data_IF_880224740350
#
_entry.id   IF_880224740350
#
_cell.length_a   1.000
_cell.length_b   1.000
_cell.length_c   1.000
_cell.angle_alpha   90.00
_cell.angle_beta   90.00
_cell.angle_gamma   90.00
#
_symmetry.space_group_name_H-M   'P 1'
#
loop_
_entity.id
_entity.type
_entity.pdbx_description
1 polymer ?
#
# COMPACT_ATOMS: atom_id res chain seq x y z
N UNK A 1 28.53 10.65 3.19
CA UNK A 1 27.71 9.70 1.54
C UNK A 1 27.51 8.12 2.47
N UNK A 2 26.85 8.53 3.16
CA UNK A 2 26.50 7.07 3.85
C UNK A 2 25.55 6.16 3.06
N UNK A 3 26.00 4.73 2.45
CA UNK A 3 25.57 4.01 1.59
C UNK A 3 24.90 3.19 2.54
N UNK A 4 23.37 3.25 2.61
CA UNK A 4 21.90 2.62 3.49
C UNK A 4 22.35 1.33 2.62
N UNK A 5 22.81 0.46 4.05
CA UNK A 5 22.98 -0.86 4.37
C UNK A 5 21.47 -1.46 4.71
N UNK A 6 20.42 -1.63 4.06
CA UNK A 6 19.24 -1.89 4.50
C UNK A 6 18.46 -3.28 4.49
N UNK A 7 19.55 -4.04 3.39
CA UNK A 7 19.46 -5.45 2.87
C UNK A 7 19.63 -6.40 3.96
N UNK A 8 20.43 -6.44 5.18
CA UNK A 8 20.15 -7.05 5.87
C UNK A 8 19.56 -7.53 7.67
N UNK A 9 19.54 -6.29 8.09
CA UNK A 9 19.02 -6.14 9.19
C UNK A 9 17.41 -6.58 8.91
N UNK A 10 16.06 -6.66 7.93
CA UNK A 10 15.24 -6.42 7.57
C UNK A 10 14.99 -8.25 7.77
N UNK A 11 15.90 -9.38 7.32
CA UNK A 11 15.87 -10.65 7.37
C UNK A 11 15.66 -10.82 8.85
N UNK A 12 16.91 -10.37 9.86
CA UNK A 12 16.56 -11.17 11.20
C UNK A 12 16.14 -10.29 11.93
N UNK A 13 15.15 -9.29 11.79
CA UNK A 13 14.06 -8.44 12.76
C UNK A 13 12.79 -8.82 11.85
N UNK A 14 12.48 -9.40 11.28
CA UNK A 14 11.41 -10.38 10.78
C UNK A 14 11.45 -11.44 11.60
N UNK A 15 12.89 -11.81 11.22
CA UNK A 15 12.74 -13.59 12.07
C UNK A 15 12.46 -13.77 13.55
N UNK A 16 12.84 -12.28 13.65
CA UNK A 16 12.92 -12.24 15.89
C UNK A 16 11.26 -11.53 15.69
N UNK A 17 10.69 -10.99 15.16
CA UNK A 17 9.26 -10.32 15.28
C UNK A 17 8.41 -11.39 14.87
N UNK A 18 8.43 -12.45 14.05
CA UNK A 18 8.23 -13.83 13.94
C UNK A 18 8.02 -14.85 15.03
N UNK A 19 9.03 -14.77 15.67
CA UNK A 19 9.18 -15.50 17.19
C UNK A 19 8.29 -15.19 18.04
N UNK A 20 8.59 -13.97 18.10
CA UNK A 20 7.85 -12.79 19.24
C UNK A 20 6.49 -12.85 19.11
N UNK A 21 5.35 -12.95 17.60
CA UNK A 21 4.21 -12.65 17.55
C UNK A 21 3.86 -14.43 18.01
N UNK A 22 4.87 -15.18 17.52
CA UNK A 22 4.40 -17.01 17.93
C UNK A 22 4.35 -17.03 19.38
N UNK A 23 5.21 -16.31 20.10
CA UNK A 23 5.84 -16.59 22.29
C UNK A 23 5.06 -15.73 22.63
N UNK A 24 4.49 -14.51 22.12
CA UNK A 24 3.85 -13.24 23.24
C UNK A 24 2.51 -13.03 22.80
N UNK A 25 2.04 -13.43 22.01
CA UNK A 25 0.28 -13.42 21.84
C UNK A 25 -0.48 -14.30 21.12
N UNK A 26 -1.37 -14.80 21.49
CA UNK A 26 -2.26 -14.60 22.22
C UNK A 26 -3.25 -15.41 22.51
N UNK A 27 -3.78 -14.76 24.27
CA UNK A 27 -5.14 -15.48 24.93
C UNK A 27 -6.20 -14.86 24.37
N UNK A 28 -6.28 -14.19 22.66
CA UNK A 28 -7.51 -14.98 21.51
C UNK A 28 -7.41 -15.86 20.76
N UNK A 29 -7.84 -16.94 21.64
CA UNK A 29 -8.17 -18.15 20.88
C UNK A 29 -9.04 -17.64 19.72
N UNK A 30 -8.57 -18.14 18.44
CA UNK A 30 -9.16 -18.04 17.43
C UNK A 30 -9.56 -19.99 17.48
N UNK A 31 -10.59 -20.05 18.05
CA UNK A 31 -11.19 -20.88 18.24
C UNK A 31 -11.42 -22.08 16.50
N UNK A 32 -10.41 -22.15 15.80
CA UNK A 32 -10.09 -22.33 14.62
C UNK A 32 -11.34 -24.00 15.13
N UNK A 33 -11.89 -23.95 14.34
CA UNK A 33 -13.08 -25.09 14.49
C UNK A 33 -12.10 -26.64 13.95
N UNK A 34 -12.35 -27.45 14.98
CA UNK A 34 -11.31 -28.84 14.68
C UNK A 34 -11.68 -29.29 13.39
N UNK A 35 -12.50 -29.16 13.04
CA UNK A 35 -13.18 -29.85 11.36
C UNK A 35 -12.60 -29.37 10.29
N UNK A 36 -11.35 -28.77 10.09
CA UNK A 36 -10.93 -28.10 8.94
C UNK A 36 -10.24 -29.65 8.52
N UNK A 37 -9.92 -29.37 7.16
CA UNK A 37 -8.95 -30.33 6.60
C UNK A 37 -7.26 -29.67 6.80
N UNK A 38 -6.36 -31.03 6.80
CA UNK A 38 -4.89 -30.18 7.20
C UNK A 38 -4.65 -28.85 6.18
N UNK A 39 -4.76 -29.08 4.88
CA UNK A 39 -4.81 -27.99 3.77
C UNK A 39 -5.58 -26.76 3.78
N UNK A 40 -6.62 -26.70 4.56
CA UNK A 40 -7.48 -26.03 5.19
C UNK A 40 -6.44 -25.19 6.38
N UNK A 41 -6.24 -25.70 7.28
CA UNK A 41 -5.09 -25.20 8.32
C UNK A 41 -4.45 -24.76 7.67
N UNK A 42 -3.48 -25.42 6.98
CA UNK A 42 -2.41 -24.70 6.53
C UNK A 42 -2.23 -23.51 5.64
N UNK A 43 -3.59 -23.32 5.04
CA UNK A 43 -3.54 -22.02 4.10
C UNK A 43 -4.19 -21.14 5.23
N UNK A 44 -4.83 -21.71 6.01
CA UNK A 44 -5.60 -20.47 7.51
C UNK A 44 -4.07 -19.76 8.07
N UNK A 45 -3.25 -20.53 8.47
CA UNK A 45 -2.07 -20.25 9.19
C UNK A 45 -1.41 -19.19 7.88
N UNK A 46 -1.07 -19.57 7.22
CA UNK A 46 -0.59 -18.86 5.90
C UNK A 46 -1.23 -17.40 5.80
N UNK A 47 -2.66 -17.38 6.15
CA UNK A 47 -3.41 -16.31 5.66
C UNK A 47 -3.34 -15.17 7.01
N UNK A 48 -3.00 -16.15 8.24
CA UNK A 48 -2.59 -15.25 9.57
C UNK A 48 -1.61 -14.58 9.75
N UNK A 49 -0.62 -15.82 8.83
CA UNK A 49 0.93 -14.77 9.10
C UNK A 49 1.21 -14.16 8.27
N UNK A 50 0.71 -14.07 7.01
CA UNK A 50 0.43 -12.80 6.10
C UNK A 50 0.36 -11.66 7.01
N UNK A 51 -1.32 -11.70 7.48
CA UNK A 51 -2.03 -10.41 8.16
C UNK A 51 -1.09 -9.89 9.31
N UNK A 52 -0.55 -10.47 10.09
CA UNK A 52 0.15 -10.32 11.52
C UNK A 52 1.60 -9.92 11.06
N UNK A 53 2.42 -10.55 10.72
CA UNK A 53 3.30 -10.21 10.18
C UNK A 53 3.42 -9.55 8.78
N UNK A 54 3.65 -10.07 7.89
CA UNK A 54 3.92 -9.51 6.89
C UNK A 54 3.35 -7.61 6.80
N UNK A 55 1.74 -7.91 7.00
CA UNK A 55 1.60 -6.35 6.62
C UNK A 55 1.78 -5.12 7.43
N UNK A 56 2.21 -6.06 8.57
CA UNK A 56 2.74 -4.67 9.71
C UNK A 56 4.35 -4.59 8.95
N UNK A 57 4.94 -5.15 8.91
CA UNK A 57 6.71 -5.17 8.48
C UNK A 57 6.62 -4.30 7.27
N UNK A 58 5.28 -4.31 6.26
CA UNK A 58 5.88 -3.74 4.57
C UNK A 58 4.90 -2.44 5.34
N UNK A 59 4.09 -2.27 5.87
CA UNK A 59 3.79 -1.03 6.12
C UNK A 59 5.05 -0.04 6.96
N UNK A 60 5.57 -0.41 7.87
CA UNK A 60 6.95 0.04 8.69
C UNK A 60 7.60 0.40 7.67
N UNK A 61 8.02 -0.49 6.48
CA UNK A 61 8.73 -0.19 5.02
C UNK A 61 8.02 0.59 4.29
N UNK A 62 6.90 0.60 3.88
CA UNK A 62 6.25 1.66 2.61
C UNK A 62 6.32 3.17 3.08
N UNK A 63 6.09 3.42 4.74
CA UNK A 63 5.63 4.61 4.89
C UNK A 63 6.63 5.71 4.91
N UNK A 64 7.82 5.40 5.20
CA UNK A 64 8.95 6.39 5.27
C UNK A 64 9.42 6.69 3.23
N UNK A 65 9.20 5.67 2.85
CA UNK A 65 9.25 6.01 1.12
C UNK A 65 8.58 6.76 0.24
N UNK A 66 6.64 6.66 0.98
CA UNK A 66 6.20 7.58 0.73
C UNK A 66 6.52 8.96 1.00
N UNK A 67 6.58 9.14 2.54
CA UNK A 67 6.56 10.47 2.99
C UNK A 67 7.95 11.03 2.33
N UNK A 68 8.88 10.33 2.04
CA UNK A 68 10.67 10.86 1.53
C UNK A 68 9.98 11.24 -0.15
N UNK A 69 9.32 10.73 -0.90
CA UNK A 69 8.69 10.65 -2.27
C UNK A 69 7.85 12.56 -1.88
N UNK A 70 6.74 12.31 -0.57
CA UNK A 70 5.38 13.47 -0.49
C UNK A 70 7.08 14.50 -0.47
N UNK A 71 7.88 14.42 0.67
CA UNK A 71 8.39 16.25 0.88
C UNK A 71 9.46 16.54 -0.46
N UNK A 72 9.52 15.23 -1.51
CA UNK A 72 10.44 15.63 -2.78
C UNK A 72 9.40 16.26 -3.74
N UNK A 73 7.96 15.99 -3.96
CA UNK A 73 7.63 16.47 -5.17
C UNK A 73 6.82 17.50 -4.49
N UNK A 74 6.70 17.94 -2.97
CA UNK A 74 5.93 19.01 -2.25
C UNK A 74 6.98 20.09 -2.31
N UNK A 75 8.25 19.78 -2.27
CA UNK A 75 9.26 21.01 -2.92
C UNK A 75 10.10 21.34 -3.80
N UNK A 76 9.56 20.44 -4.67
CA UNK A 76 9.61 20.61 -6.49
C UNK A 76 8.73 20.67 -7.07
N UNK A 77 7.41 20.64 -7.03
CA UNK A 77 5.99 20.91 -7.64
C UNK A 77 4.64 21.41 -6.90
N UNK A 78 4.89 21.65 -5.42
CA UNK A 78 4.12 22.95 -4.53
C UNK A 78 2.72 21.13 -4.60
N UNK A 79 2.86 20.22 -4.63
CA UNK A 79 1.45 19.25 -4.85
C UNK A 79 0.21 19.65 -3.68
N UNK A 80 0.57 20.51 -2.96
CA UNK A 80 -0.57 20.63 -1.52
C UNK A 80 -0.80 22.14 -2.05
N UNK A 81 -0.80 22.91 -3.23
CA UNK A 81 -1.59 23.84 -3.50
C UNK A 81 -2.14 23.84 -5.06
N UNK A 82 -1.50 22.48 -5.74
CA UNK A 82 -2.28 22.09 -7.12
C UNK A 82 -3.25 22.57 -7.47
N UNK A 83 -4.07 23.10 -9.05
CA UNK A 83 -5.44 22.98 -9.50
C UNK A 83 -5.64 22.60 -10.66
N UNK A 84 -6.58 22.33 -11.07
CA UNK A 84 -6.99 21.70 -12.42
C UNK A 84 -6.07 21.67 -13.59
N UNK A 85 -5.68 23.08 -13.84
CA UNK A 85 -4.45 23.44 -14.89
C UNK A 85 -2.93 23.08 -14.58
N UNK A 86 -2.39 23.51 -13.10
CA UNK A 86 -0.87 22.97 -12.54
C UNK A 86 -0.69 21.82 -11.83
N UNK A 87 -1.81 20.84 -12.20
CA UNK A 87 -1.54 19.53 -11.50
C UNK A 87 -0.73 18.75 -12.24
N UNK A 88 0.11 18.22 -11.31
CA UNK A 88 1.54 16.95 -11.39
C UNK A 88 0.69 15.90 -12.60
N UNK A 89 0.63 15.64 -13.83
CA UNK A 89 -0.02 14.26 -14.61
C UNK A 89 0.55 13.09 -14.18
N UNK A 90 1.59 12.81 -14.17
CA UNK A 90 2.47 11.83 -13.82
C UNK A 90 3.82 12.17 -12.95
N UNK A 91 4.05 11.23 -12.00
CA UNK A 91 5.30 10.71 -11.23
C UNK A 91 6.49 11.42 -11.82
N UNK A 92 6.89 12.06 -11.30
CA UNK A 92 8.81 13.12 -11.85
C UNK A 92 9.40 11.79 -11.89
N UNK A 93 9.85 12.00 -12.94
CA UNK A 93 10.86 10.81 -13.94
C UNK A 93 10.25 9.53 -14.22
N UNK A 94 8.58 9.54 -14.05
CA UNK A 94 7.98 8.52 -14.15
C UNK A 94 6.98 8.51 -15.69
N UNK A 95 6.31 7.62 -16.31
CA UNK A 95 5.29 7.61 -17.25
C UNK A 95 4.46 7.38 -16.53
N UNK A 96 3.92 6.88 -15.00
CA UNK A 96 2.95 6.68 -14.90
C UNK A 96 2.26 7.68 -14.22
N UNK A 97 1.01 8.02 -14.38
CA UNK A 97 -0.27 8.60 -14.43
C UNK A 97 -0.71 8.85 -12.74
N UNK A 98 -1.24 9.88 -12.27
CA UNK A 98 -1.14 10.25 -10.43
C UNK A 98 -3.12 9.77 -10.97
N UNK A 99 -3.47 9.27 -10.25
CA UNK A 99 -4.94 9.03 -10.23
C UNK A 99 -5.67 10.27 -8.64
N UNK A 100 -6.23 11.35 -9.74
CA UNK A 100 -6.56 12.36 -8.71
C UNK A 100 -8.54 11.69 -8.58
N UNK A 101 -8.70 11.12 -9.10
CA UNK A 101 -9.74 10.26 -8.49
C UNK A 101 -10.38 9.61 -7.35
N UNK A 102 -9.05 8.93 -6.67
CA UNK A 102 -8.46 8.33 -5.82
C UNK A 102 -8.68 9.62 -4.19
N UNK A 103 -8.31 10.68 -4.48
CA UNK A 103 -7.83 11.48 -3.19
C UNK A 103 -9.32 12.56 -2.59
N UNK A 104 -9.38 13.19 -1.72
CA UNK A 104 -10.45 13.94 -1.35
C UNK A 104 -11.98 13.85 -2.25
N UNK A 105 -12.54 12.31 -2.23
CA UNK A 105 -13.99 11.93 -2.90
C UNK A 105 -13.79 12.51 -4.09
N UNK A 106 -13.01 12.80 -4.93
CA UNK A 106 -13.03 13.19 -5.98
C UNK A 106 -13.61 12.42 -7.39
N UNK A 107 -13.89 11.01 -6.86
CA UNK A 107 -14.47 10.05 -7.02
C UNK A 107 -15.76 10.06 -7.05
N UNK A 108 -17.03 11.26 -6.13
CA UNK A 108 -18.19 11.49 -6.14
C UNK A 108 -18.52 12.47 -6.98
N UNK A 109 -17.58 13.34 -7.48
CA UNK A 109 -17.82 14.81 -8.61
C UNK A 109 -18.16 14.00 -9.95
N UNK A 110 -19.52 13.94 -10.20
CA UNK A 110 -19.74 13.41 -11.35
C UNK A 110 -20.32 14.47 -12.45
N UNK A 111 -20.04 14.65 -13.60
CA UNK A 111 -20.99 15.79 -14.00
C UNK A 111 -22.19 14.60 -15.24
N UNK A 112 -23.44 15.41 -15.62
CA UNK A 112 -24.27 14.61 -16.29
C UNK A 112 -24.11 13.11 -16.92
N UNK A 113 -25.08 12.31 -16.26
CA UNK A 113 -25.02 10.50 -16.69
C UNK A 113 -23.58 9.87 -16.23
N UNK A 114 -23.53 10.57 -14.62
CA UNK A 114 -22.27 10.00 -14.01
C UNK A 114 -21.19 9.77 -14.46
N UNK A 115 -20.11 10.54 -15.76
CA UNK A 115 -19.26 10.50 -16.16
C UNK A 115 -18.52 11.69 -14.48
N UNK A 116 -17.23 11.55 -14.89
CA UNK A 116 -16.14 12.18 -13.71
C UNK A 116 -16.45 13.35 -14.11
N UNK A 117 -16.33 14.48 -13.39
CA UNK A 117 -16.24 16.48 -14.14
C UNK A 117 -14.87 16.57 -13.46
N UNK A 118 -13.82 16.06 -13.66
CA UNK A 118 -12.27 16.57 -13.72
C UNK A 118 -11.91 17.31 -13.17
N UNK A 119 -12.50 18.68 -13.85
CA UNK A 119 -12.75 19.95 -14.08
C UNK A 119 -12.67 20.49 -12.59
N UNK A 120 -13.48 20.06 -11.53
CA UNK A 120 -14.16 20.44 -10.39
C UNK A 120 -13.48 19.71 -9.02
N UNK A 121 -12.64 18.72 -9.32
CA UNK A 121 -11.67 17.68 -8.49
C UNK A 121 -10.90 18.61 -7.87
N UNK A 122 -10.53 18.29 -6.71
CA UNK A 122 -9.69 19.12 -5.45
C UNK A 122 -8.60 18.40 -5.71
N UNK A 123 -7.27 19.03 -6.17
CA UNK A 123 -6.35 18.35 -6.89
C UNK A 123 -5.02 18.28 -5.66
N UNK A 124 -5.44 19.02 -4.37
CA UNK A 124 -4.21 19.55 -3.33
C UNK A 124 -4.17 18.13 -2.58
N UNK A 125 -3.02 18.07 -2.49
CA UNK A 125 -2.33 16.43 -1.81
C UNK A 125 -2.03 17.44 -0.36
N UNK A 126 -2.39 16.99 0.45
CA UNK A 126 -2.42 17.45 1.88
C UNK A 126 -0.76 16.58 2.61
N UNK A 127 -0.96 15.46 2.61
CA UNK A 127 0.43 14.40 2.87
C UNK A 127 0.63 13.56 2.26
N UNK A 128 1.52 12.77 2.69
CA UNK A 128 1.81 11.35 2.24
C UNK A 128 0.71 10.30 2.04
N UNK A 129 0.08 10.15 2.86
CA UNK A 129 -1.49 9.18 2.70
C UNK A 129 -2.17 9.68 1.55
N UNK A 130 -2.66 11.09 1.91
CA UNK A 130 -3.45 11.37 0.23
C UNK A 130 -2.34 11.25 -1.25
N UNK A 131 -0.99 11.06 -0.71
CA UNK A 131 -0.21 11.40 -2.16
C UNK A 131 -0.39 9.66 -1.94
N UNK A 132 -0.23 8.56 -1.28
CA UNK A 132 -0.13 7.55 -1.35
C UNK A 132 -1.51 6.58 -2.50
N UNK A 133 -2.43 7.50 -1.92
CA UNK A 133 -3.91 7.25 -2.87
C UNK A 133 -3.83 7.50 -4.30
N UNK A 134 -3.01 8.37 -4.91
CA UNK A 134 -2.63 8.64 -6.30
C UNK A 134 -2.03 7.71 -7.07
N UNK A 135 -1.48 6.87 -6.17
CA UNK A 135 -0.92 5.34 -6.92
C UNK A 135 -1.84 4.09 -6.87
N UNK A 136 -2.70 4.45 -6.28
CA UNK A 136 -4.03 3.08 -6.35
C UNK A 136 -5.12 3.39 -7.29
N UNK A 137 -6.03 2.40 -7.02
CA UNK A 137 -7.55 2.20 -7.66
C UNK A 137 -8.41 2.98 -6.20
N UNK A 138 -9.43 4.17 -6.69
CA UNK A 138 -10.52 4.36 -6.14
C UNK A 138 -10.68 3.32 -4.46
N UNK A 139 -11.48 2.40 -5.15
CA UNK A 139 -11.68 1.56 -4.04
C UNK A 139 -11.00 1.04 -3.01
N UNK A 140 -9.32 1.15 -3.36
CA UNK A 140 -8.27 0.96 -2.60
C UNK A 140 -7.95 1.78 -1.48
N UNK A 141 -8.13 3.31 -1.76
CA UNK A 141 -8.05 3.97 -1.07
C UNK A 141 -8.47 4.31 0.49
N UNK A 142 -9.51 3.75 0.60
CA UNK A 142 -9.90 3.45 2.20
C UNK A 142 -8.83 2.67 3.20
N UNK A 143 -8.05 2.32 2.50
CA UNK A 143 -7.25 1.04 3.24
C UNK A 143 -5.67 2.10 3.02
N UNK A 144 -5.20 2.98 3.15
CA UNK A 144 -4.14 3.39 2.69
C UNK A 144 -3.58 4.39 4.05
N UNK A 145 -4.40 4.54 5.63
CA UNK A 145 -3.92 5.26 6.21
C UNK A 145 -2.56 4.82 6.90
N UNK A 146 -1.55 3.72 6.45
CA UNK A 146 -0.65 3.30 7.53
C UNK A 146 -0.22 3.21 8.96
N UNK A 147 -2.06 2.84 9.37
CA UNK A 147 -2.48 2.23 10.34
C UNK A 147 -2.81 0.92 10.34
N UNK A 148 -3.38 0.53 11.35
CA UNK A 148 -3.88 -1.13 11.33
C UNK A 148 -5.24 -1.55 10.15
N UNK A 149 -5.62 -0.27 9.75
CA UNK A 149 -6.84 -0.19 8.56
C UNK A 149 -5.73 -0.41 7.52
N UNK A 150 -4.82 -0.39 7.22
CA UNK A 150 -4.20 -0.83 6.14
C UNK A 150 -4.04 -2.03 5.38
N UNK A 151 -4.43 -2.34 4.66
CA UNK A 151 -4.86 -3.31 3.98
C UNK A 151 -3.75 -3.66 3.01
N UNK A 152 -3.26 -5.03 2.90
CA UNK A 152 -2.03 -5.70 2.23
C UNK A 152 -2.23 -5.17 0.48
N UNK A 153 -3.36 -5.46 0.00
CA UNK A 153 -3.31 -4.92 -1.28
C UNK A 153 -2.75 -3.37 -1.55
N UNK A 154 -3.43 -2.46 -0.79
CA UNK A 154 -3.04 -1.09 -0.67
C UNK A 154 -1.04 -0.75 -0.76
N UNK A 155 -1.06 -1.56 0.02
CA UNK A 155 0.45 -1.74 0.13
C UNK A 155 1.22 -1.77 -0.66
N UNK A 156 0.66 -3.17 -1.63
CA UNK A 156 1.44 -3.66 -2.74
C UNK A 156 0.98 -2.80 -4.14
N UNK A 157 -0.09 -2.43 -4.43
CA UNK A 157 -0.32 -1.66 -4.73
C UNK A 157 0.66 -0.30 -5.28
N UNK A 158 0.83 0.44 -3.84
CA UNK A 158 1.70 1.28 -3.85
C UNK A 158 3.22 0.88 -3.98
N UNK A 159 3.54 0.18 -3.20
CA UNK A 159 5.14 -0.30 -3.63
C UNK A 159 5.42 -0.89 -5.17
N UNK A 160 4.30 -1.89 -5.95
CA UNK A 160 4.50 -1.68 -7.70
C UNK A 160 4.26 -0.28 -7.86
N UNK A 161 3.44 0.35 -7.40
CA UNK A 161 3.25 1.83 -8.95
C UNK A 161 4.13 2.74 -8.58
N UNK A 162 4.61 3.13 -7.38
CA UNK A 162 5.60 3.82 -6.87
C UNK A 162 6.82 3.82 -7.29
N UNK A 163 7.69 4.42 -8.71
CA UNK A 163 8.89 4.64 -9.17
C UNK A 163 9.98 4.43 -8.05
N UNK A 164 10.14 5.01 -6.77
CA UNK A 164 10.95 5.47 -5.89
C UNK A 164 11.36 3.97 -5.12
N UNK A 165 10.56 2.93 -5.62
CA UNK A 165 11.01 1.58 -4.90
C UNK A 165 12.02 0.66 -5.85
N UNK A 166 12.80 0.30 -5.63
CA UNK A 166 13.87 -1.10 -5.84
C UNK A 166 13.05 -2.06 -6.51
N UNK A 167 13.31 -2.32 -7.97
CA UNK A 167 12.28 -3.56 -9.31
C UNK A 167 12.50 -4.57 -8.14
N UNK A 168 13.66 -4.55 -8.09
CA UNK A 168 13.74 -6.36 -7.25
C UNK A 168 12.58 -6.52 -6.01
N UNK A 169 12.15 -5.37 -5.39
CA UNK A 169 10.89 -5.64 -4.42
C UNK A 169 10.35 -5.63 -5.20
N UNK A 170 9.79 -5.19 -6.35
CA UNK A 170 8.56 -5.01 -7.20
C UNK A 170 8.11 -6.01 -7.57
N UNK A 171 9.68 -6.88 -7.90
CA UNK A 171 8.97 -7.91 -8.58
C UNK A 171 8.99 -8.77 -7.72
N UNK A 172 9.55 -9.02 -6.38
CA UNK A 172 8.99 -9.84 -5.26
C UNK A 172 7.62 -9.91 -5.01
N UNK A 173 6.87 -8.28 -4.71
CA UNK A 173 5.55 -8.14 -4.23
C UNK A 173 4.63 -8.68 -5.37
N UNK A 174 5.08 -8.33 -6.92
CA UNK A 174 4.49 -8.79 -8.36
C UNK A 174 3.83 -10.25 -7.49
N UNK A 175 5.07 -10.99 -7.64
CA UNK A 175 4.92 -12.41 -7.63
C UNK A 175 3.63 -12.46 -6.39
N UNK A 176 4.11 -12.09 -5.58
CA UNK A 176 3.21 -12.69 -4.24
C UNK A 176 1.45 -11.67 -4.80
N UNK A 177 1.36 -10.88 -5.35
CA UNK A 177 0.10 -10.69 -5.63
C UNK A 177 -0.34 -11.92 -6.51
N UNK A 178 0.27 -11.96 -7.63
CA UNK A 178 -0.32 -12.87 -8.14
C UNK A 178 -0.82 -14.31 -7.31
N UNK A 179 0.05 -14.27 -6.44
CA UNK A 179 -0.42 -15.84 -5.87
C UNK A 179 -1.28 -15.10 -4.33
N UNK A 180 -1.32 -14.19 -4.08
CA UNK A 180 -2.55 -13.56 -3.57
C UNK A 180 -4.37 -13.59 -4.46
N UNK A 181 -4.17 -13.21 -5.84
CA UNK A 181 -5.28 -13.16 -6.22
C UNK A 181 -5.51 -14.41 -6.89
N UNK A 182 -4.47 -15.82 -6.91
CA UNK A 182 -4.98 -16.60 -7.53
C UNK A 182 -5.58 -17.28 -6.50
N UNK A 183 -5.42 -16.62 -5.06
CA UNK A 183 -6.28 -17.66 -3.68
C UNK A 183 -7.64 -17.12 -3.95
N UNK A 184 -7.88 -15.50 -4.42
CA UNK A 184 -9.20 -14.43 -3.98
C UNK A 184 -10.26 -15.60 -5.23
N UNK A 185 -9.23 -15.85 -6.57
CA UNK A 185 -10.13 -16.19 -7.34
C UNK A 185 -10.28 -17.83 -7.45
N UNK A 186 -9.93 -18.73 -6.70
CA UNK A 186 -9.92 -20.24 -6.27
C UNK A 186 -11.42 -20.35 -5.06
N UNK A 187 -12.25 -18.89 -4.73
CA UNK A 187 -13.26 -18.96 -3.48
C UNK A 187 -14.42 -18.53 -4.50
#
# INVERSE_FOLDING_TARGET
MEIFRYGGDIEEELKTEIVEIFTSGSNSTVIINADLEDNQKRWLIIGISIQLVLSPTLRKYTEPFVHSLYNSIQHAHGIQTQTYPSQLKQEPNSTRALNYEAINNNHLITRGRGHPDISKYDYKVINHVELSKLFLQTFMTQYTAFDETCDLSALFGMIINIDKFPQTVKNVVSKVCYFVDCIAWFS
#
